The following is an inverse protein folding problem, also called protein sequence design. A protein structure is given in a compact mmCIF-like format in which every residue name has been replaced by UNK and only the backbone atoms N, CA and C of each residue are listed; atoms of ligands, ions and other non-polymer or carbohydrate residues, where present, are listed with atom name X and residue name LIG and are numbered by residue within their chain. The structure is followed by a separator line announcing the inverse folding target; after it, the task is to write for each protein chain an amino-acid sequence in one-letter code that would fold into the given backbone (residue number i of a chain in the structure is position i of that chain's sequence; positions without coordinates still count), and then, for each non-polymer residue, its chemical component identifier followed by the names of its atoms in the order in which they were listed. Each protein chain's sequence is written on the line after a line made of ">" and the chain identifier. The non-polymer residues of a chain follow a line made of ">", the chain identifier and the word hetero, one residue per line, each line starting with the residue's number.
data_IF_211489406999
#
_entry.id   IF_211489406999
#
_cell.length_a   1.000
_cell.length_b   1.000
_cell.length_c   1.000
_cell.angle_alpha   90.00
_cell.angle_beta   90.00
_cell.angle_gamma   90.00
#
_symmetry.space_group_name_H-M   'P 1'
#
loop_
_entity.id
_entity.type
_entity.pdbx_description
1 polymer ?
#
# COMPACT_ATOMS: atom_id res chain seq x y z
N UNK A 1 5.00 11.10 -7.40
CA UNK A 1 5.36 12.50 -6.67
C UNK A 1 5.90 12.39 -5.58
N UNK A 2 6.67 13.59 -4.99
CA UNK A 2 7.18 13.02 -3.82
C UNK A 2 6.57 14.04 -2.41
N UNK A 3 6.25 12.64 -1.80
CA UNK A 3 6.09 13.42 -0.59
C UNK A 3 6.73 14.15 0.82
N UNK A 4 7.04 15.24 0.71
CA UNK A 4 8.55 15.55 1.89
C UNK A 4 8.19 15.12 3.45
N UNK A 5 7.38 14.31 4.08
CA UNK A 5 7.11 14.11 5.04
C UNK A 5 7.24 12.38 5.21
N UNK A 6 7.67 11.95 6.68
CA UNK A 6 7.57 11.26 6.67
C UNK A 6 6.00 10.85 7.34
N UNK A 7 5.37 9.94 6.58
CA UNK A 7 4.03 9.41 7.67
C UNK A 7 4.53 8.63 8.81
N UNK A 8 4.72 8.60 10.18
CA UNK A 8 4.82 7.80 11.16
C UNK A 8 4.01 7.14 11.93
N UNK A 9 3.80 5.62 11.67
CA UNK A 9 3.11 4.92 12.42
C UNK A 9 3.74 4.44 14.04
N UNK A 10 3.02 3.66 14.34
CA UNK A 10 3.43 3.02 16.14
C UNK A 10 4.79 1.48 15.67
N UNK A 11 4.37 1.29 14.49
CA UNK A 11 5.26 -0.06 14.50
C UNK A 11 6.08 0.07 12.79
N UNK A 12 5.77 1.25 12.11
CA UNK A 12 6.28 1.19 11.01
C UNK A 12 5.91 2.73 10.06
N UNK A 13 6.62 3.43 9.40
CA UNK A 13 6.50 4.35 9.06
C UNK A 13 7.11 4.53 7.09
N UNK A 14 6.17 5.39 6.81
CA UNK A 14 6.17 5.46 5.26
C UNK A 14 6.74 7.01 5.25
N UNK A 15 7.81 6.51 3.99
CA UNK A 15 8.65 7.58 3.52
C UNK A 15 8.40 7.19 1.66
N UNK A 16 8.29 8.61 1.37
CA UNK A 16 8.79 8.53 -0.21
C UNK A 16 9.37 7.70 -1.13
N UNK A 17 9.38 6.97 -1.92
CA UNK A 17 10.41 6.05 -2.33
C UNK A 17 11.16 7.34 -3.13
N UNK A 18 12.51 6.73 -3.23
CA UNK A 18 13.85 7.34 -4.02
C UNK A 18 14.50 6.38 -4.73
N UNK A 19 15.08 6.86 -5.40
CA UNK A 19 16.14 6.26 -6.61
C UNK A 19 17.16 5.22 -6.24
N UNK A 20 17.25 5.54 -4.84
CA UNK A 20 18.44 4.81 -3.94
C UNK A 20 17.73 3.30 -3.34
N UNK A 21 16.29 3.25 -3.59
CA UNK A 21 15.53 1.91 -3.00
C UNK A 21 15.46 1.21 -4.31
N UNK A 22 16.05 1.91 -5.75
CA UNK A 22 15.60 1.00 -6.85
C UNK A 22 16.30 -0.63 -6.45
N UNK A 23 17.44 -0.64 -5.73
CA UNK A 23 17.84 -2.69 -5.37
C UNK A 23 17.03 -3.11 -4.80
N UNK A 24 16.40 -2.59 -3.43
CA UNK A 24 15.67 -3.37 -2.88
C UNK A 24 13.77 -3.35 -3.25
N UNK A 25 13.88 -2.26 -3.80
CA UNK A 25 12.08 -2.47 -4.61
C UNK A 25 12.44 -3.22 -6.01
N UNK A 26 13.48 -3.03 -6.51
CA UNK A 26 13.72 -4.38 -7.70
C UNK A 26 13.29 -5.42 -7.08
N UNK A 27 14.01 -6.20 -6.20
CA UNK A 27 13.95 -7.61 -5.27
C UNK A 27 12.97 -7.76 -4.77
N UNK A 28 11.94 -7.20 -4.22
CA UNK A 28 10.54 -7.21 -3.55
C UNK A 28 9.82 -7.61 -5.17
N UNK A 29 9.92 -6.72 -6.35
CA UNK A 29 9.40 -6.86 -7.83
C UNK A 29 9.48 -8.24 -8.38
N UNK A 30 10.54 -9.13 -8.22
CA UNK A 30 10.98 -10.14 -8.57
C UNK A 30 10.66 -11.20 -7.68
N UNK A 31 10.39 -11.33 -6.47
CA UNK A 31 9.64 -12.25 -5.63
C UNK A 31 8.11 -12.71 -6.10
N UNK A 32 8.51 -13.70 -7.55
CA UNK A 32 7.27 -14.70 -7.60
C UNK A 32 5.90 -14.54 -6.64
N UNK A 33 6.44 -15.04 -5.34
CA UNK A 33 5.44 -15.19 -4.23
C UNK A 33 4.61 -14.29 -3.93
N UNK A 34 5.05 -12.94 -4.05
CA UNK A 34 4.66 -11.43 -3.47
C UNK A 34 4.11 -10.69 -4.39
N UNK A 35 4.21 -11.46 -5.89
CA UNK A 35 3.85 -10.39 -6.70
C UNK A 35 2.69 -11.06 -7.90
N UNK A 36 2.79 -12.42 -7.05
CA UNK A 36 1.45 -13.55 -8.03
C UNK A 36 0.62 -13.17 -9.30
N UNK A 37 0.23 -11.94 -8.17
CA UNK A 37 -1.45 -11.19 -8.89
C UNK A 37 -1.02 -10.25 -9.69
N UNK A 38 0.19 -9.51 -9.65
CA UNK A 38 0.87 -8.11 -10.38
C UNK A 38 1.23 -8.65 -11.05
N UNK A 39 1.34 -7.66 -12.50
CA UNK A 39 2.24 -7.31 -13.49
C UNK A 39 3.51 -7.83 -13.12
N UNK A 40 3.69 -8.82 -14.17
CA UNK A 40 5.62 -9.12 -13.93
C UNK A 40 6.25 -7.75 -14.68
N UNK A 41 7.65 -7.47 -13.75
CA UNK A 41 8.26 -6.49 -14.30
C UNK A 41 9.39 -7.94 -15.48
N UNK A 42 9.96 -6.67 -16.09
CA UNK A 42 10.65 -7.27 -16.90
C UNK A 42 12.20 -5.98 -16.91
N UNK A 43 13.31 -6.75 -16.62
CA UNK A 43 14.36 -5.29 -16.86
C UNK A 43 15.59 -5.47 -15.88
N UNK A 44 16.25 -4.49 -15.37
CA UNK A 44 17.11 -4.48 -14.25
C UNK A 44 17.35 -3.41 -13.40
N UNK A 45 18.20 -3.27 -12.34
CA UNK A 45 17.96 -2.79 -11.17
C UNK A 45 17.86 -0.96 -11.55
N UNK A 46 18.75 -0.97 -12.66
CA UNK A 46 18.70 0.53 -13.42
C UNK A 46 17.20 0.65 -13.87
N UNK A 47 16.66 -0.17 -14.36
CA UNK A 47 15.31 -0.16 -15.24
C UNK A 47 14.20 0.44 -14.27
N UNK A 48 14.35 -0.17 -12.60
CA UNK A 48 13.35 0.60 -11.45
C UNK A 48 13.77 1.65 -11.42
N UNK A 49 15.23 1.84 -11.16
CA UNK A 49 15.69 3.54 -10.81
C UNK A 49 14.65 4.39 -11.70
N UNK A 50 15.10 4.29 -13.15
CA UNK A 50 13.97 5.30 -13.82
C UNK A 50 12.89 4.73 -14.19
N UNK A 51 12.31 4.07 -13.43
CA UNK A 51 10.55 4.35 -13.38
C UNK A 51 10.36 4.85 -11.85
N UNK A 52 11.39 4.99 -10.44
CA UNK A 52 11.20 5.39 -9.71
C UNK A 52 11.65 7.16 -10.17
N UNK A 53 12.12 7.49 -10.83
CA UNK A 53 12.38 8.69 -11.61
C UNK A 53 11.53 9.49 -12.05
N UNK A 54 10.94 8.49 -13.44
CA UNK A 54 9.50 8.89 -14.23
C UNK A 54 8.46 9.22 -12.70
N UNK A 55 8.47 8.37 -12.11
CA UNK A 55 6.98 8.04 -11.06
C UNK A 55 6.72 9.58 -10.53
N UNK A 56 8.44 9.40 -9.69
CA UNK A 56 8.12 10.48 -8.88
C UNK A 56 7.62 12.16 -9.79
N UNK A 57 7.71 12.39 -10.97
CA UNK A 57 7.32 13.39 -11.87
C UNK A 57 5.80 13.40 -12.21
N UNK A 58 5.09 12.11 -11.97
CA UNK A 58 3.77 11.86 -12.58
C UNK A 58 2.91 12.48 -11.67
N UNK A 59 2.11 13.64 -11.56
CA UNK A 59 1.35 14.27 -10.98
C UNK A 59 -0.07 12.97 -10.26
N UNK A 60 -0.66 13.43 -9.26
CA UNK A 60 -1.40 12.70 -8.22
C UNK A 60 -0.88 10.95 -8.35
N UNK A 61 0.73 10.59 -8.15
CA UNK A 61 0.70 9.57 -8.24
C UNK A 61 1.95 9.25 -7.25
N UNK A 62 1.78 8.98 -6.11
CA UNK A 62 2.68 8.55 -4.85
C UNK A 62 2.96 7.08 -4.72
N UNK A 63 4.16 6.80 -4.31
CA UNK A 63 4.57 5.84 -4.04
C UNK A 63 5.76 5.54 -2.80
N UNK A 64 5.34 4.93 -1.87
CA UNK A 64 5.76 4.99 -0.65
C UNK A 64 6.34 3.30 -0.31
N UNK A 65 7.77 3.52 0.49
CA UNK A 65 8.84 2.55 0.92
C UNK A 65 8.06 2.52 2.49
N UNK A 66 7.78 0.95 3.53
CA UNK A 66 7.59 1.13 4.58
C UNK A 66 9.28 0.80 5.08
N UNK A 67 8.88 1.22 6.27
CA UNK A 67 10.08 1.16 6.63
C UNK A 67 9.81 0.80 8.54
N UNK A 68 10.67 -0.15 8.65
CA UNK A 68 10.09 -0.73 10.27
C UNK A 68 11.31 0.15 11.45
N UNK A 69 11.47 -0.50 12.58
CA UNK A 69 11.71 0.85 13.30
C UNK A 69 13.55 0.85 13.42
N UNK A 70 13.81 -0.01 12.60
CA UNK A 70 15.59 -0.01 12.50
C UNK A 70 15.88 0.45 10.72
N UNK A 71 15.34 1.10 10.34
CA UNK A 71 15.31 1.46 8.88
C UNK A 71 15.32 0.46 8.00
N UNK A 72 14.95 -0.61 8.18
CA UNK A 72 14.77 -1.46 7.26
C UNK A 72 13.86 -1.05 6.37
N UNK A 73 13.66 -1.51 4.90
CA UNK A 73 12.47 -1.22 4.04
C UNK A 73 11.78 -2.50 4.09
N UNK A 74 10.77 -3.18 4.59
CA UNK A 74 9.93 -3.84 4.41
C UNK A 74 9.11 -4.11 4.10
N UNK A 75 8.43 -3.25 3.00
CA UNK A 75 7.75 -3.26 1.86
C UNK A 75 7.39 -1.94 1.02
N UNK A 76 6.40 -1.69 0.12
CA UNK A 76 6.30 -0.82 -0.37
C UNK A 76 4.85 -0.79 -0.68
N UNK A 77 4.08 0.70 -0.89
CA UNK A 77 2.54 0.53 -1.51
C UNK A 77 2.59 2.26 -1.82
N UNK A 78 1.47 2.01 -2.97
CA UNK A 78 1.31 3.13 -4.05
C UNK A 78 0.04 3.74 -3.10
N UNK A 79 -0.38 5.24 -3.69
CA UNK A 79 -1.37 5.83 -3.76
C UNK A 79 -1.25 6.89 -5.21
N UNK A 80 -2.13 6.36 -5.99
CA UNK A 80 -2.05 6.84 -7.40
C UNK A 80 -3.22 7.64 -8.15
N UNK A 81 -3.37 7.93 -9.19
CA UNK A 81 -4.57 8.23 -9.75
C UNK A 81 -5.50 9.01 -9.09
N UNK A 82 -4.99 10.18 -8.47
CA UNK A 82 -5.78 10.97 -7.74
C UNK A 82 -5.99 12.03 -8.71
N UNK A 83 -7.32 12.10 -8.35
CA UNK A 83 -8.25 13.16 -8.78
C UNK A 83 -8.96 13.86 -7.48
N UNK A 84 -9.67 14.72 -8.25
CA UNK A 84 -10.45 15.69 -6.89
C UNK A 84 -10.93 15.02 -6.00
N UNK A 85 -11.74 14.41 -6.04
CA UNK A 85 -12.55 13.26 -4.53
C UNK A 85 -12.04 11.98 -4.84
N UNK A 86 -10.82 11.30 -5.47
CA UNK A 86 -10.74 10.18 -5.33
C UNK A 86 -9.41 9.70 -5.69
N UNK A 87 -8.50 8.44 -5.18
CA UNK A 87 -7.39 8.25 -5.60
C UNK A 87 -7.69 6.89 -5.97
N UNK A 88 -6.53 5.76 -6.45
CA UNK A 88 -6.72 4.44 -5.84
C UNK A 88 -5.28 4.03 -5.08
N UNK A 89 -5.49 3.04 -4.37
CA UNK A 89 -4.42 2.14 -3.22
C UNK A 89 -4.06 0.69 -3.91
N UNK A 90 -3.11 0.50 -4.32
CA UNK A 90 -2.22 -0.77 -4.70
C UNK A 90 -0.92 -0.68 -4.63
N UNK A 91 -0.29 -1.25 -5.46
CA UNK A 91 1.47 -1.55 -5.75
C UNK A 91 1.85 -2.00 -4.57
N UNK A 92 1.34 -3.16 -4.06
CA UNK A 92 1.30 -3.09 -2.45
C UNK A 92 2.23 -4.06 -2.28
N UNK A 93 3.57 -4.60 -1.80
CA UNK A 93 3.96 -5.93 -1.24
C UNK A 93 4.59 -5.76 0.30
N UNK A 94 4.24 -6.44 0.97
CA UNK A 94 4.66 -6.12 2.58
C UNK A 94 5.25 -7.38 3.11
N UNK A 95 6.39 -7.53 3.45
CA UNK A 95 7.14 -8.36 4.00
C UNK A 95 7.25 -8.54 5.93
N UNK A 96 6.54 -7.14 6.38
CA UNK A 96 6.22 -7.07 8.11
C UNK A 96 5.63 -8.21 8.23
N UNK A 97 5.33 -7.93 9.44
CA UNK A 97 4.22 -9.00 10.21
C UNK A 97 2.85 -8.27 10.15
N UNK A 98 2.05 -9.54 10.35
CA UNK A 98 0.48 -8.68 10.11
C UNK A 98 0.09 -7.38 10.73
N UNK A 99 0.79 -7.22 11.96
CA UNK A 99 0.48 -5.72 12.25
C UNK A 99 0.90 -4.23 11.88
N UNK A 100 2.26 -4.96 11.19
CA UNK A 100 2.80 -3.91 10.23
C UNK A 100 2.55 -3.54 8.99
N UNK A 101 2.09 -4.63 8.32
CA UNK A 101 1.09 -4.52 6.90
C UNK A 101 0.00 -4.02 7.42
N UNK A 102 -0.43 -4.18 8.00
CA UNK A 102 -1.81 -3.24 8.04
C UNK A 102 -1.72 -1.84 8.60
N UNK A 103 -0.95 -1.49 9.69
CA UNK A 103 -0.88 -0.28 9.69
C UNK A 103 0.15 0.81 8.68
N UNK A 104 0.98 -0.18 7.75
CA UNK A 104 1.55 0.51 6.77
C UNK A 104 0.00 0.79 5.69
N UNK A 105 -1.00 0.12 5.92
CA UNK A 105 -2.15 0.39 5.07
C UNK A 105 -3.04 1.57 5.46
N UNK A 106 -3.20 1.17 6.58
CA UNK A 106 -3.77 2.39 7.53
C UNK A 106 -3.21 3.81 7.43
N UNK A 107 -1.83 3.94 7.15
CA UNK A 107 -1.15 5.15 7.17
C UNK A 107 -1.10 5.60 5.73
N UNK A 108 -1.01 4.74 4.78
CA UNK A 108 -1.36 5.07 3.30
C UNK A 108 -3.08 5.88 2.94
N UNK A 109 -3.97 5.02 3.89
CA UNK A 109 -5.52 5.30 3.53
C UNK A 109 -5.34 6.60 4.26
N UNK A 110 -4.69 6.83 4.93
CA UNK A 110 -4.83 8.26 6.40
C UNK A 110 -4.39 9.24 5.53
N UNK A 111 -3.35 8.91 4.50
CA UNK A 111 -2.78 10.12 3.72
C UNK A 111 -3.71 10.52 2.72
N UNK A 112 -4.21 9.44 1.81
CA UNK A 112 -5.51 9.71 0.78
C UNK A 112 -6.68 10.91 1.59
N UNK A 113 -6.78 9.93 1.92
CA UNK A 113 -8.14 10.47 3.21
C UNK A 113 -7.64 12.14 4.04
N UNK A 114 -6.55 12.07 4.44
CA UNK A 114 -6.14 13.05 5.24
C UNK A 114 -5.48 14.36 5.11
N UNK A 115 -4.94 13.95 3.91
CA UNK A 115 -4.13 14.69 3.41
C UNK A 115 -4.03 15.23 2.26
N UNK A 116 -4.58 14.32 1.06
CA UNK A 116 -5.25 14.43 -0.02
C UNK A 116 -6.65 15.26 -0.20
N UNK A 117 -6.95 14.53 0.90
CA UNK A 117 -8.52 15.01 1.00
C UNK A 117 -9.71 14.34 -0.18
N UNK A 118 -9.41 12.99 -0.72
CA UNK A 118 -10.04 12.61 -1.37
C UNK A 118 -11.21 11.76 -0.32
N UNK A 119 -12.71 11.51 -0.99
CA UNK A 119 -13.35 10.90 -0.52
C UNK A 119 -13.60 9.54 -0.88
N UNK A 120 -12.73 9.02 -1.81
CA UNK A 120 -13.20 7.62 -1.97
C UNK A 120 -11.97 7.10 -2.33
N UNK A 121 -11.63 5.86 -1.78
CA UNK A 121 -10.17 5.41 -2.55
C UNK A 121 -10.61 3.76 -3.29
N UNK A 122 -10.45 4.07 -4.48
CA UNK A 122 -10.65 2.50 -5.04
C UNK A 122 -9.55 1.39 -4.78
N UNK A 123 -9.59 0.55 -5.40
CA UNK A 123 -8.82 -0.72 -4.84
C UNK A 123 -8.94 -2.08 -5.32
N UNK A 124 -8.11 -3.01 -5.82
CA UNK A 124 -8.60 -4.14 -6.56
C UNK A 124 -7.86 -5.56 -5.94
N UNK A 125 -8.37 -7.00 -6.09
CA UNK A 125 -7.22 -7.90 -5.33
C UNK A 125 -8.07 -9.34 -6.66
N UNK A 126 -7.43 -9.54 -6.73
CA UNK A 126 -7.18 -10.80 -7.67
C UNK A 126 -8.26 -11.62 -7.00
N UNK A 127 -9.47 -12.54 -7.39
CA UNK A 127 -10.21 -13.03 -6.68
C UNK A 127 -9.71 -14.44 -6.12
N UNK A 128 -8.68 -15.12 -6.23
CA UNK A 128 -8.22 -15.99 -5.62
C UNK A 128 -7.10 -15.55 -4.52
N UNK A 129 -7.49 -14.51 -4.19
CA UNK A 129 -6.30 -13.36 -3.26
C UNK A 129 -7.44 -13.22 -2.16
N UNK A 130 -7.52 -14.48 -1.33
CA UNK A 130 -8.53 -14.30 -0.27
C UNK A 130 -7.69 -13.16 0.58
N UNK A 131 -6.66 -12.83 1.08
CA UNK A 131 -6.01 -12.78 1.82
C UNK A 131 -5.96 -11.06 2.05
N UNK A 132 -5.54 -10.18 0.44
CA UNK A 132 -5.89 -8.83 0.36
C UNK A 132 -7.76 -8.43 0.33
N UNK A 133 -8.41 -9.44 -0.18
CA UNK A 133 -9.98 -9.46 -0.15
C UNK A 133 -10.29 -9.31 1.65
N UNK A 134 -9.84 -10.24 1.95
CA UNK A 134 -10.25 -10.35 3.76
C UNK A 134 -9.71 -9.02 4.62
N UNK A 135 -8.45 -8.35 3.94
CA UNK A 135 -8.24 -6.93 4.20
C UNK A 135 -9.09 -6.33 4.32
N UNK A 136 -8.87 -5.73 2.18
CA UNK A 136 -10.17 -5.12 1.74
C UNK A 136 -11.21 -4.90 2.88
N UNK A 137 -11.81 -6.22 3.37
CA UNK A 137 -13.37 -5.83 3.79
C UNK A 137 -13.24 -5.12 5.44
N UNK A 138 -12.09 -5.80 5.90
CA UNK A 138 -11.94 -5.28 7.04
C UNK A 138 -11.75 -3.99 7.34
N UNK A 139 -11.15 -3.36 6.37
CA UNK A 139 -10.91 -1.66 6.20
C UNK A 139 -12.03 -1.72 5.80
N UNK A 140 -13.78 -2.08 5.52
CA UNK A 140 -14.90 -1.40 5.00
C UNK A 140 -15.03 -1.21 3.73
N UNK A 141 -13.83 -1.55 2.81
CA UNK A 141 -13.97 -1.65 1.70
C UNK A 141 -15.56 -2.62 1.08
N UNK A 142 -16.29 -2.24 -0.02
CA UNK A 142 -17.41 -2.93 -0.65
C UNK A 142 -16.93 -2.91 -1.88
N UNK A 143 -17.56 -3.91 -2.54
CA UNK A 143 -17.32 -4.75 -3.53
C UNK A 143 -18.14 -3.87 -4.95
N UNK A 144 -17.91 -3.78 -5.67
CA UNK A 144 -19.19 -3.37 -6.97
C UNK A 144 -18.77 -3.81 -8.59
N UNK A 145 -17.72 -4.65 -8.11
CA UNK A 145 -17.50 -4.83 -10.00
C UNK A 145 -16.27 -6.15 -9.31
N UNK A 146 -16.62 -6.98 -10.93
CA UNK A 146 -15.48 -7.97 -11.32
C UNK A 146 -15.52 -7.98 -12.90
N UNK A 147 -13.73 -8.14 -13.02
CA UNK A 147 -13.06 -7.77 -14.36
C UNK A 147 -11.94 -8.23 -14.12
N UNK A 148 -11.33 -8.42 -15.57
CA UNK A 148 -9.84 -8.52 -15.81
C UNK A 148 -8.89 -7.12 -16.16
N UNK A 149 -7.87 -6.92 -15.90
CA UNK A 149 -6.83 -6.36 -16.34
C UNK A 149 -6.35 -6.50 -17.65
N UNK A 150 -6.15 -5.46 -18.63
CA UNK A 150 -5.05 -6.29 -19.85
C UNK A 150 -4.21 -6.76 -19.31
N UNK A 151 -3.58 -7.90 -20.24
CA UNK A 151 -2.09 -8.40 -19.83
C UNK A 151 -2.18 -9.56 -18.81
N UNK A 152 -4.00 -9.34 -17.87
CA UNK A 152 -3.04 -10.64 -16.73
C UNK A 152 -4.50 -11.66 -16.80
N UNK A 153 -4.01 -12.63 -16.54
CA UNK A 153 -5.17 -13.54 -16.54
C UNK A 153 -5.90 -13.81 -14.95
N UNK A 154 -5.88 -13.60 -14.13
CA UNK A 154 -6.48 -13.20 -13.29
C UNK A 154 -7.76 -12.37 -12.78
N UNK A 155 -9.11 -13.08 -12.66
CA UNK A 155 -10.15 -12.17 -12.80
C UNK A 155 -10.01 -11.74 -11.41
N UNK A 156 -10.61 -10.33 -11.51
CA UNK A 156 -10.03 -9.18 -9.97
C UNK A 156 -11.56 -8.88 -9.92
N UNK A 157 -11.37 -8.49 -8.43
CA UNK A 157 -13.15 -7.99 -7.59
C UNK A 157 -12.33 -6.97 -7.19
N UNK A 158 -13.21 -5.55 -7.55
CA UNK A 158 -12.80 -3.78 -7.45
C UNK A 158 -13.77 -3.60 -6.20
N UNK A 159 -12.97 -2.81 -5.40
CA UNK A 159 -14.06 -2.46 -4.48
C UNK A 159 -13.65 -0.82 -3.97
N UNK A 160 -14.86 -0.40 -3.54
CA UNK A 160 -14.73 0.81 -3.38
C UNK A 160 -14.78 1.48 -1.19
N UNK A 161 -13.47 2.04 -1.00
CA UNK A 161 -13.61 2.61 -0.22
C UNK A 161 -14.36 3.99 0.53
N UNK A 162 -15.10 4.43 1.22
CA UNK A 162 -15.39 5.31 1.55
C UNK A 162 -14.96 6.08 3.03
N UNK A 163 -14.58 7.37 2.85
CA UNK A 163 -14.17 8.05 4.39
C UNK A 163 -14.80 7.62 5.56
N UNK A 164 -16.43 7.65 5.04
CA UNK A 164 -16.97 7.30 6.53
C UNK A 164 -16.79 5.53 6.91
N UNK A 165 -16.77 4.93 5.94
CA UNK A 165 -16.53 3.02 6.37
C UNK A 165 -15.32 3.36 7.03
N UNK A 166 -14.14 3.74 6.44
CA UNK A 166 -12.91 3.84 6.89
C UNK A 166 -12.79 4.32 8.28
N UNK A 167 -13.55 5.49 8.76
CA UNK A 167 -13.08 6.19 9.88
C UNK A 167 -13.72 4.67 11.15
N UNK A 168 -15.08 4.47 10.61
CA UNK A 168 -15.54 3.51 11.61
C UNK A 168 -14.71 1.99 11.36
N UNK A 169 -14.01 1.35 10.39
CA UNK A 169 -12.72 0.28 10.57
C UNK A 169 -11.54 0.62 11.03
N UNK A 170 -11.57 1.89 10.77
CA UNK A 170 -10.02 2.09 11.24
C UNK A 170 -9.43 2.25 12.90
N UNK A 171 -10.91 3.13 13.66
CA UNK A 171 -10.51 2.92 15.06
C UNK A 171 -10.60 1.46 15.73
N UNK A 172 -11.11 0.45 15.16
CA UNK A 172 -11.21 -0.86 15.73
C UNK A 172 -9.77 -1.47 15.54
N UNK A 173 -9.16 -1.58 14.30
CA UNK A 173 -7.96 -1.82 13.57
C UNK A 173 -6.57 -1.21 14.64
N UNK A 174 -6.72 0.15 14.83
CA UNK A 174 -5.96 0.48 15.70
C UNK A 174 -5.79 0.73 17.04
N UNK A 175 -6.79 0.04 17.34
CA UNK A 175 -6.94 -0.32 19.19
C UNK A 175 -5.92 -1.66 19.32
N UNK A 176 -6.07 -2.44 17.83
CA UNK A 176 -5.71 -4.24 18.17
C UNK A 176 -4.14 -3.84 17.74
N UNK A 177 -3.83 -3.16 16.57
CA UNK A 177 -1.57 -2.73 16.67
C UNK A 177 -1.66 -2.21 18.21
N UNK A 178 -2.01 -1.75 18.48
CA UNK A 178 -1.78 -0.75 19.73
C UNK A 178 -1.63 -1.50 21.22
N UNK A 179 -2.56 -2.45 21.14
CA UNK A 179 -2.55 -3.73 22.21
C UNK A 179 -1.74 -4.67 21.72
N UNK A 180 -1.81 -4.63 20.37
CA UNK A 180 -0.30 -5.94 20.16
C UNK A 180 1.02 -5.38 20.23
N UNK A 181 1.08 -3.90 19.98
CA UNK A 181 2.60 -3.06 19.94
C UNK A 181 2.88 -2.99 22.11
N UNK A 182 1.49 -2.85 22.37
CA UNK A 182 2.05 -2.72 23.64
C UNK A 182 2.33 -4.28 24.90
N UNK A 183 1.62 -5.13 24.01
CA UNK A 183 1.81 -6.24 24.68
C UNK A 183 3.56 -6.74 23.92
N UNK A 184 3.68 -6.87 23.15
CA UNK A 184 4.88 -7.28 22.58
C UNK A 184 6.15 -6.29 22.21
N UNK A 185 6.45 -5.02 22.00
CA UNK A 185 6.81 -3.98 21.78
C UNK A 185 7.78 -3.69 22.90
N UNK A 186 7.45 -4.00 24.37
CA UNK A 186 8.44 -3.49 25.46
C UNK A 186 9.75 -4.77 25.84
N UNK A 187 9.72 -5.45 24.80
CA UNK A 187 11.33 -6.45 25.14
C UNK A 187 12.26 -5.85 24.12
N UNK A 188 12.88 -4.94 24.67
CA UNK A 188 13.93 -4.36 24.45
C UNK A 188 14.28 -3.89 25.99
#
# INVERSE_FOLDING_TARGET
>A
MVYPKEIKGLTVRLRSIMPEDAEITYKMRMDREKVKYMHQIKGTVEDQKNYIIQQQKKEGDYLFVVLDHNDNVIGMRGIYNVKENSAESGRTIGYGDAFQNMEALLLGLDFAFDILKVDKIYMDAATDNQSVRGIQMQIGAQEYKRGFHEGIEYEYVFSVLSRENYQICREKIMRLIERHTNRFGRKE
#
